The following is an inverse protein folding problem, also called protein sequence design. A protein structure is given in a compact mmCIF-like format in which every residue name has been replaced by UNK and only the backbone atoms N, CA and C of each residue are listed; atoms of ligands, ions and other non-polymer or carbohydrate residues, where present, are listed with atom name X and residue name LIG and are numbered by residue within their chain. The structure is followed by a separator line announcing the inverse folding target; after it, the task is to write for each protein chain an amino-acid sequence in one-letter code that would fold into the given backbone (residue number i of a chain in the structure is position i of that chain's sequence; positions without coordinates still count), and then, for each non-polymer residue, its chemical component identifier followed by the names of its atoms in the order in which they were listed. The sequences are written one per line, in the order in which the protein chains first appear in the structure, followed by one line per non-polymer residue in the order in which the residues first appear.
data_IF_046524134619
#
_entry.id   IF_046524134619
#
_cell.length_a   1.000
_cell.length_b   1.000
_cell.length_c   1.000
_cell.angle_alpha   90.00
_cell.angle_beta   90.00
_cell.angle_gamma   90.00
#
_symmetry.space_group_name_H-M   'P 1'
#
loop_
_entity.id
_entity.type
_entity.pdbx_description
1 polymer ?
#
# COMPACT_ATOMS: atom_id res chain seq x y z
N UNK A 1 53.87 29.90 47.65
CA UNK A 1 52.84 29.41 48.02
C UNK A 1 52.12 29.40 46.66
N UNK A 2 52.49 28.18 46.20
CA UNK A 2 51.76 28.25 44.91
C UNK A 2 50.43 27.88 44.32
N UNK A 3 49.21 28.20 44.09
CA UNK A 3 48.03 27.64 44.15
C UNK A 3 48.03 26.61 42.88
N UNK A 4 47.52 25.74 42.86
CA UNK A 4 47.37 24.86 41.77
C UNK A 4 45.61 24.73 41.68
N UNK A 5 45.61 25.43 40.20
CA UNK A 5 44.43 25.47 40.16
C UNK A 5 43.86 24.04 39.54
N UNK A 6 42.82 23.33 39.44
CA UNK A 6 42.06 22.12 39.00
C UNK A 6 41.80 22.01 37.35
N UNK A 7 42.01 21.13 36.63
CA UNK A 7 41.19 20.82 35.40
C UNK A 7 40.66 19.28 36.15
N UNK A 8 39.29 19.51 35.93
CA UNK A 8 38.60 18.54 35.90
C UNK A 8 37.93 18.19 34.55
N UNK A 9 38.23 16.71 33.68
CA UNK A 9 38.29 16.44 32.39
C UNK A 9 36.63 15.82 32.29
N UNK A 10 35.89 16.67 31.94
CA UNK A 10 34.24 15.78 31.60
C UNK A 10 34.62 14.47 30.62
N UNK A 11 34.44 13.85 30.93
CA UNK A 11 34.49 12.88 29.69
C UNK A 11 33.15 12.37 29.41
N UNK A 12 32.63 12.94 27.87
CA UNK A 12 31.59 12.81 27.14
C UNK A 12 31.17 11.73 26.35
N UNK A 13 30.04 11.32 27.19
CA UNK A 13 29.45 9.98 27.18
C UNK A 13 29.45 9.97 25.21
N UNK A 14 29.74 8.94 24.83
CA UNK A 14 29.52 8.41 23.21
C UNK A 14 28.12 7.91 23.40
N UNK A 15 27.33 8.32 23.02
CA UNK A 15 25.41 7.74 22.48
C UNK A 15 26.21 6.75 21.49
N UNK A 16 26.65 5.39 21.65
CA UNK A 16 26.77 4.15 20.78
C UNK A 16 25.12 4.11 20.23
N UNK A 17 25.08 4.23 18.60
CA UNK A 17 24.30 3.95 17.80
C UNK A 17 24.06 2.13 17.71
N UNK A 18 22.83 1.78 18.54
CA UNK A 18 23.15 0.34 18.50
C UNK A 18 22.81 -0.11 16.91
N UNK A 19 23.17 -1.15 16.34
CA UNK A 19 22.91 -1.59 15.05
C UNK A 19 21.83 -2.28 15.09
N UNK A 20 20.98 -1.42 14.05
CA UNK A 20 19.11 -1.79 13.85
C UNK A 20 19.16 -3.28 13.34
N UNK A 21 19.01 -4.24 14.33
CA UNK A 21 18.88 -5.66 14.14
C UNK A 21 18.01 -6.03 12.96
N UNK A 22 18.37 -6.62 12.12
CA UNK A 22 17.43 -7.09 10.82
C UNK A 22 16.48 -7.60 11.33
N UNK A 23 14.74 -7.53 11.38
CA UNK A 23 14.14 -8.00 11.69
C UNK A 23 14.20 -9.26 10.47
N UNK A 24 13.69 -10.78 11.35
CA UNK A 24 13.97 -12.24 10.44
C UNK A 24 12.99 -11.76 9.77
N UNK A 25 12.66 -12.40 8.24
CA UNK A 25 11.73 -12.09 7.56
C UNK A 25 10.65 -13.20 8.16
N UNK A 26 9.43 -11.92 8.18
CA UNK A 26 8.32 -13.09 8.48
C UNK A 26 7.69 -14.05 7.04
N UNK A 27 7.03 -15.41 7.75
CA UNK A 27 6.47 -16.56 7.27
C UNK A 27 5.69 -15.72 6.07
N UNK A 28 6.02 -16.13 4.52
CA UNK A 28 4.84 -15.88 3.59
C UNK A 28 3.63 -16.29 3.64
N UNK A 29 2.56 -14.82 4.11
CA UNK A 29 1.20 -15.25 4.40
C UNK A 29 0.37 -15.94 3.49
N UNK A 30 -0.29 -16.94 3.99
CA UNK A 30 -1.02 -17.38 2.69
C UNK A 30 -1.70 -16.90 1.31
N UNK A 31 -2.19 -17.48 0.49
CA UNK A 31 -3.19 -16.98 -0.18
C UNK A 31 -4.38 -16.87 0.29
N UNK A 32 -5.62 -15.86 -0.28
CA UNK A 32 -6.71 -16.32 0.04
C UNK A 32 -7.19 -17.41 -1.00
N UNK A 33 -8.33 -17.97 0.62
CA UNK A 33 -9.34 -19.25 -0.83
C UNK A 33 -9.73 -18.55 -1.70
N UNK A 34 -10.13 -18.92 -2.64
CA UNK A 34 -11.26 -18.44 -4.05
C UNK A 34 -12.44 -18.20 -3.34
N UNK A 35 -13.25 -17.44 -3.93
CA UNK A 35 -14.46 -17.38 -3.89
C UNK A 35 -15.58 -16.82 -5.16
N UNK A 36 -16.54 -17.32 -4.87
CA UNK A 36 -17.67 -16.96 -5.83
C UNK A 36 -17.57 -15.42 -5.88
N UNK A 37 -18.62 -15.05 -6.95
CA UNK A 37 -19.04 -13.86 -7.28
C UNK A 37 -20.38 -13.27 -5.85
N UNK A 38 -20.82 -14.44 -5.87
CA UNK A 38 -21.75 -14.34 -5.27
C UNK A 38 -21.43 -14.51 -3.87
N UNK A 39 -20.13 -14.81 -3.06
CA UNK A 39 -19.72 -15.35 -1.81
C UNK A 39 -19.01 -13.92 -1.20
N UNK A 40 -18.15 -13.47 -2.64
CA UNK A 40 -17.99 -12.35 -2.46
C UNK A 40 -19.03 -10.82 -1.91
N UNK A 41 -19.79 -11.37 -2.44
CA UNK A 41 -20.85 -10.05 -2.64
C UNK A 41 -21.50 -9.71 -1.21
N UNK A 42 -21.49 -11.08 -0.74
CA UNK A 42 -22.14 -11.36 0.23
C UNK A 42 -21.66 -11.13 1.92
N UNK A 43 -20.24 -10.89 1.79
CA UNK A 43 -19.27 -10.26 2.72
C UNK A 43 -19.32 -8.13 2.78
N UNK A 44 -19.96 -7.72 1.82
CA UNK A 44 -19.96 -6.35 1.58
C UNK A 44 -21.34 -5.89 2.76
N UNK A 45 -20.69 -5.26 3.35
CA UNK A 45 -22.13 -4.32 3.96
C UNK A 45 -23.58 -4.12 2.80
N UNK A 46 -24.60 -4.15 3.66
CA UNK A 46 -25.88 -3.68 2.68
C UNK A 46 -25.96 -2.64 2.06
N UNK A 47 -25.51 -1.15 3.06
CA UNK A 47 -25.57 0.13 2.53
C UNK A 47 -23.99 0.56 1.36
N UNK A 48 -23.33 -0.45 1.66
CA UNK A 48 -21.79 -0.26 0.80
C UNK A 48 -22.57 -0.77 -0.61
N UNK A 49 -23.45 -1.97 -0.68
CA UNK A 49 -24.43 -3.40 -1.87
C UNK A 49 -25.15 -1.95 -2.28
N UNK A 50 -25.95 -1.39 -1.88
CA UNK A 50 -27.35 -0.19 -1.79
C UNK A 50 -26.76 1.05 -3.04
N UNK A 51 -25.51 1.23 -2.86
CA UNK A 51 -24.90 2.37 -3.49
C UNK A 51 -25.29 2.47 -5.15
N UNK A 52 -26.05 3.60 -5.27
CA UNK A 52 -26.28 3.67 -6.80
C UNK A 52 -25.42 4.29 -7.48
N UNK A 53 -24.18 4.79 -7.26
CA UNK A 53 -23.41 5.27 -7.88
C UNK A 53 -22.17 4.58 -8.20
N UNK A 54 -20.90 4.34 -8.94
CA UNK A 54 -19.95 3.37 -9.29
C UNK A 54 -18.96 3.47 -7.80
N UNK A 55 -18.21 2.40 -7.58
CA UNK A 55 -17.37 2.43 -6.57
C UNK A 55 -16.58 1.84 -6.77
N UNK A 56 -15.03 1.26 -6.10
CA UNK A 56 -14.47 0.24 -5.74
C UNK A 56 -14.64 0.12 -3.98
N UNK A 57 -14.91 -1.62 -3.97
CA UNK A 57 -14.26 -2.11 -2.70
C UNK A 57 -13.66 -2.87 -2.44
N UNK A 58 -12.47 -2.74 -1.24
CA UNK A 58 -11.29 -3.47 -1.23
C UNK A 58 -11.68 -4.21 0.33
N UNK A 59 -12.00 -5.42 0.28
CA UNK A 59 -12.41 -6.24 1.58
C UNK A 59 -10.88 -7.21 1.45
N UNK A 60 -10.62 -6.73 2.67
CA UNK A 60 -9.08 -6.85 2.93
C UNK A 60 -8.38 -8.44 3.10
N UNK A 61 -9.99 -8.27 4.40
CA UNK A 61 -9.65 -10.49 4.65
C UNK A 61 -9.79 -11.25 3.42
N UNK A 62 -10.37 -11.16 3.08
CA UNK A 62 -11.14 -11.86 1.50
C UNK A 62 -9.71 -11.40 0.81
N UNK A 63 -8.76 -10.43 0.46
CA UNK A 63 -7.90 -10.18 -0.67
C UNK A 63 -8.62 -10.06 -1.75
N UNK A 64 -9.87 -9.40 -1.82
CA UNK A 64 -10.94 -9.18 -2.95
C UNK A 64 -11.18 -7.50 -3.35
N UNK A 65 -10.96 -7.03 -4.67
CA UNK A 65 -11.15 -5.73 -4.80
C UNK A 65 -12.39 -5.96 -5.88
N UNK A 66 -13.54 -5.29 -5.28
CA UNK A 66 -14.75 -5.47 -6.42
C UNK A 66 -14.87 -3.91 -6.83
N UNK A 67 -15.28 -3.83 -8.37
CA UNK A 67 -15.89 -2.42 -8.43
C UNK A 67 -17.79 -2.98 -8.86
N UNK A 68 -18.28 -2.24 -7.89
CA UNK A 68 -19.40 -2.15 -8.18
C UNK A 68 -20.39 -0.74 -8.63
N UNK A 69 -21.57 -1.45 -9.83
CA UNK A 69 -21.69 0.32 -10.50
C UNK A 69 -23.46 -0.13 -10.67
N UNK A 70 -24.63 0.84 -9.98
CA UNK A 70 -26.05 0.49 -9.38
C UNK A 70 -26.25 -0.79 -8.71
N UNK A 71 -25.44 -1.04 -8.00
CA UNK A 71 -25.12 -2.36 -6.79
C UNK A 71 -25.23 -3.38 -7.55
N UNK A 72 -24.57 -3.41 -9.05
CA UNK A 72 -24.47 -4.44 -9.86
C UNK A 72 -22.85 -4.38 -9.91
N UNK A 73 -22.16 -5.95 -9.59
CA UNK A 73 -20.84 -6.58 -9.68
C UNK A 73 -20.61 -6.49 -11.34
N UNK A 74 -19.55 -5.42 -11.61
CA UNK A 74 -18.52 -5.17 -12.67
C UNK A 74 -17.86 -6.32 -12.79
N UNK A 75 -16.92 -5.87 -11.73
CA UNK A 75 -15.33 -6.53 -12.08
C UNK A 75 -14.91 -7.35 -10.81
N UNK A 76 -14.58 -8.31 -10.36
CA UNK A 76 -13.97 -9.01 -9.16
C UNK A 76 -12.44 -9.38 -9.38
N UNK A 77 -11.31 -9.25 -8.65
CA UNK A 77 -10.08 -9.24 -8.76
C UNK A 77 -9.62 -9.83 -7.69
N UNK A 78 -8.52 -10.58 -7.41
CA UNK A 78 -7.85 -10.44 -5.88
C UNK A 78 -6.59 -9.32 -6.02
N UNK A 79 -6.77 -9.31 -5.24
CA UNK A 79 -5.86 -8.23 -4.53
C UNK A 79 -4.57 -8.25 -3.40
N UNK A 80 -3.54 -8.14 -3.38
CA UNK A 80 -2.47 -8.03 -2.55
C UNK A 80 -2.74 -7.25 -1.58
N UNK A 81 -3.11 -6.72 0.12
CA UNK A 81 -3.23 -6.31 0.90
C UNK A 81 -1.84 -6.02 2.03
N UNK A 82 -2.00 -4.37 2.55
CA UNK A 82 -1.14 -4.03 3.94
C UNK A 82 -0.85 -5.33 4.13
N UNK A 83 0.55 -5.66 5.16
CA UNK A 83 0.40 -6.75 5.96
C UNK A 83 -0.15 -6.22 7.22
N UNK A 84 0.20 -7.38 8.51
CA UNK A 84 0.23 -6.46 9.95
C UNK A 84 0.90 -5.36 10.30
N UNK A 85 0.30 -4.43 10.66
CA UNK A 85 1.21 -2.87 11.37
C UNK A 85 1.57 -2.02 9.85
N UNK A 86 1.25 -2.93 8.94
CA UNK A 86 1.26 -2.00 7.73
C UNK A 86 -0.16 -2.08 6.59
N UNK A 87 -1.66 -2.20 7.97
CA UNK A 87 -2.47 -2.22 7.24
C UNK A 87 -2.77 -1.27 6.03
N UNK A 88 -3.82 -2.06 4.90
CA UNK A 88 -4.30 -0.55 3.81
C UNK A 88 -5.52 0.06 4.22
N UNK A 89 -4.76 1.40 4.70
CA UNK A 89 -5.96 2.59 5.54
C UNK A 89 -7.76 1.94 5.21
N UNK A 90 -8.27 1.93 5.84
CA UNK A 90 -9.60 1.15 6.48
C UNK A 90 -10.26 2.75 6.12
N UNK A 91 -11.79 2.74 5.59
CA UNK A 91 -12.55 3.67 5.37
C UNK A 91 -13.07 4.35 4.23
N UNK A 92 -14.10 5.61 4.34
CA UNK A 92 -14.37 5.75 3.14
C UNK A 92 -13.21 6.90 1.89
N UNK A 93 -12.73 6.68 0.99
CA UNK A 93 -11.85 7.39 0.24
C UNK A 93 -12.11 7.63 -1.01
N UNK A 94 -11.90 8.27 -2.19
CA UNK A 94 -12.09 8.45 -3.24
C UNK A 94 -10.90 8.42 -3.98
N UNK A 95 -10.90 7.97 -5.43
CA UNK A 95 -9.74 8.15 -6.79
C UNK A 95 -9.36 9.59 -6.33
N UNK A 96 -7.54 10.12 -6.03
CA UNK A 96 -7.31 11.21 -5.94
C UNK A 96 -6.43 11.75 -7.30
N UNK A 97 -6.08 10.27 -8.10
CA UNK A 97 -5.01 10.84 -9.24
C UNK A 97 -4.98 8.98 -9.98
N UNK A 98 -4.53 9.97 -11.11
CA UNK A 98 -4.39 8.42 -11.88
C UNK A 98 -3.06 8.64 -13.00
N UNK A 99 -1.84 7.34 -13.16
CA UNK A 99 -1.46 7.67 -14.16
C UNK A 99 -1.13 5.98 -15.07
N UNK A 100 -1.09 6.43 -16.28
CA UNK A 100 -0.32 5.67 -17.26
C UNK A 100 1.38 5.25 -16.83
N UNK A 101 1.57 3.80 -16.96
CA UNK A 101 3.16 3.85 -16.90
C UNK A 101 4.05 4.40 -16.24
N UNK A 102 3.36 4.54 -14.88
CA UNK A 102 4.29 5.69 -13.24
C UNK A 102 5.31 5.34 -13.68
N UNK A 103 6.75 6.34 -13.54
CA UNK A 103 7.44 6.09 -12.66
C UNK A 103 7.87 5.59 -11.51
N UNK A 104 8.84 4.72 -10.81
CA UNK A 104 8.50 4.34 -9.35
C UNK A 104 9.48 4.83 -8.85
N UNK A 105 9.40 5.85 -7.76
CA UNK A 105 10.46 6.37 -6.93
C UNK A 105 10.66 5.70 -5.82
N UNK A 106 11.99 5.32 -5.74
CA UNK A 106 13.06 4.35 -4.56
C UNK A 106 12.65 5.11 -3.30
N UNK A 107 11.48 4.85 -1.82
CA UNK A 107 11.52 6.00 -0.73
C UNK A 107 12.57 6.58 -0.18
N UNK A 108 13.46 5.44 -0.04
CA UNK A 108 14.81 5.49 0.64
C UNK A 108 15.80 6.42 -0.27
N UNK A 109 16.49 6.03 -0.95
CA UNK A 109 17.30 6.27 -2.33
C UNK A 109 16.76 7.43 -2.97
N UNK A 110 15.31 7.27 -3.19
CA UNK A 110 15.34 8.47 -4.44
C UNK A 110 15.08 8.12 -5.86
N UNK A 111 15.71 6.76 -5.98
CA UNK A 111 16.38 6.18 -7.07
C UNK A 111 15.44 6.00 -8.11
N UNK A 112 14.93 6.28 -9.19
CA UNK A 112 14.03 6.32 -10.39
C UNK A 112 13.79 5.09 -11.67
N UNK A 113 12.23 4.29 -11.17
CA UNK A 113 12.42 2.95 -11.91
C UNK A 113 11.41 3.30 -13.19
N UNK A 114 12.01 3.25 -14.51
CA UNK A 114 11.31 3.55 -15.75
C UNK A 114 10.12 2.56 -15.58
N UNK A 115 9.24 2.63 -16.35
CA UNK A 115 7.85 1.92 -16.64
C UNK A 115 8.62 0.73 -17.71
N UNK A 116 7.98 -0.17 -16.89
CA UNK A 116 8.15 -1.68 -17.70
C UNK A 116 8.67 -2.79 -16.85
N UNK A 117 9.01 -3.90 -17.95
CA UNK A 117 8.86 -5.53 -16.35
C UNK A 117 9.43 -5.30 -14.83
N UNK A 118 10.20 -4.39 -14.26
CA UNK A 118 10.96 -4.35 -13.19
C UNK A 118 10.12 -3.05 -12.39
N UNK A 119 9.45 -2.34 -13.01
CA UNK A 119 8.55 -1.20 -12.49
C UNK A 119 7.48 -1.91 -11.56
N UNK A 120 7.79 -1.81 -10.18
CA UNK A 120 7.30 -2.65 -9.06
C UNK A 120 5.54 -2.13 -8.78
N UNK A 121 5.71 -0.45 -9.62
CA UNK A 121 4.23 -0.04 -9.64
C UNK A 121 3.26 -1.30 -10.89
N UNK A 122 3.93 -2.04 -11.91
CA UNK A 122 3.76 -2.38 -12.95
C UNK A 122 3.24 -0.69 -14.18
N UNK A 123 1.80 -0.92 -14.60
CA UNK A 123 1.65 0.01 -16.13
C UNK A 123 0.45 0.64 -15.44
N UNK A 124 0.18 0.78 -14.66
CA UNK A 124 -0.89 1.66 -13.55
C UNK A 124 -1.21 1.87 -12.64
N UNK A 125 -1.00 3.10 -11.87
CA UNK A 125 -1.55 3.61 -10.59
C UNK A 125 -2.92 4.28 -10.52
N UNK A 126 -3.09 4.15 -9.07
CA UNK A 126 -4.77 5.00 -9.16
C UNK A 126 -4.13 5.05 -7.71
N UNK A 127 -3.82 6.79 -7.04
CA UNK A 127 -3.90 6.84 -5.49
C UNK A 127 -5.34 7.23 -5.32
N UNK A 128 -5.53 6.60 -4.25
CA UNK A 128 -6.66 6.76 -3.38
C UNK A 128 -6.90 7.78 -1.43
N UNK A 129 -5.33 7.78 -1.27
CA UNK A 129 -5.21 7.84 0.01
C UNK A 129 -3.83 8.80 -0.12
N UNK A 130 -3.29 9.23 0.90
CA UNK A 130 -2.29 10.23 0.97
C UNK A 130 -2.19 11.29 2.46
N UNK A 131 -1.04 9.83 2.95
CA UNK A 131 -0.06 10.74 4.63
C UNK A 131 0.80 12.28 4.66
N UNK A 132 0.48 12.88 4.72
CA UNK A 132 1.49 14.05 5.15
C UNK A 132 2.02 14.01 6.34
N UNK A 133 1.50 13.86 7.57
CA UNK A 133 1.99 13.74 9.09
C UNK A 133 3.24 13.22 9.58
N UNK A 134 3.71 11.91 8.93
CA UNK A 134 5.28 11.70 9.24
C UNK A 134 5.26 10.28 8.55
N UNK A 135 5.12 9.98 6.76
CA UNK A 135 4.52 8.91 6.53
C UNK A 135 5.80 8.12 6.19
N UNK A 136 5.59 6.51 6.84
CA UNK A 136 6.73 5.85 6.50
C UNK A 136 6.84 5.08 5.65
N UNK A 137 7.87 4.60 4.85
CA UNK A 137 8.08 3.82 3.57
C UNK A 137 8.87 2.62 3.83
N UNK A 138 8.53 1.65 2.93
CA UNK A 138 9.47 0.38 2.98
C UNK A 138 10.64 0.63 1.49
N UNK A 139 11.71 0.20 1.39
CA UNK A 139 12.31 0.61 0.42
C UNK A 139 12.50 -0.94 0.00
N UNK A 140 12.41 -1.89 0.38
CA UNK A 140 12.53 -3.01 -0.26
C UNK A 140 13.31 -4.19 0.97
N UNK A 141 13.94 -3.26 1.71
CA UNK A 141 14.85 -3.72 3.10
C UNK A 141 14.58 -3.12 3.95
N UNK A 142 14.26 -2.65 4.24
CA UNK A 142 14.16 -1.46 6.01
C UNK A 142 13.07 -0.11 5.75
N UNK A 143 12.85 -0.09 6.66
CA UNK A 143 11.45 0.88 6.80
C UNK A 143 12.32 2.30 6.70
N UNK A 144 12.16 3.41 5.65
CA UNK A 144 12.51 4.56 5.78
C UNK A 144 11.40 5.84 5.79
N UNK A 145 12.05 6.82 6.14
CA UNK A 145 10.85 7.97 6.33
C UNK A 145 11.07 8.39 4.99
N UNK A 146 9.16 8.64 4.43
CA UNK A 146 9.53 9.64 3.27
C UNK A 146 9.54 11.25 3.52
N UNK A 147 9.75 11.56 3.03
CA UNK A 147 9.87 12.97 2.58
C UNK A 147 9.16 13.74 2.27
N UNK A 148 7.86 14.80 2.94
CA UNK A 148 6.67 15.35 2.47
C UNK A 148 5.45 14.01 2.48
N UNK A 149 4.57 13.94 1.40
CA UNK A 149 3.55 12.90 1.30
C UNK A 149 3.75 11.57 0.79
N UNK A 150 3.49 10.87 1.37
CA UNK A 150 3.06 9.52 0.94
C UNK A 150 1.70 9.18 0.30
N UNK A 151 1.36 8.52 -0.86
CA UNK A 151 0.21 7.98 -1.64
C UNK A 151 0.09 6.18 -1.33
N UNK A 152 -1.34 5.88 -1.07
CA UNK A 152 -1.38 4.58 -0.87
C UNK A 152 -2.32 4.28 -2.14
N UNK A 153 -2.11 3.36 -2.79
CA UNK A 153 -2.79 3.29 -4.35
C UNK A 153 -3.10 1.67 -4.74
N UNK A 154 -3.96 1.72 -6.14
CA UNK A 154 -3.79 0.27 -6.56
C UNK A 154 -2.75 0.70 -7.57
N UNK A 155 -2.18 -0.75 -7.83
CA UNK A 155 -1.09 -1.21 -9.00
C UNK A 155 -0.99 -2.26 -9.00
N UNK A 156 -0.28 -1.79 -10.54
CA UNK A 156 -0.02 -3.40 -11.18
C UNK A 156 1.67 -3.84 -10.28
N UNK A 157 1.76 -5.43 -10.45
CA UNK A 157 2.79 -5.82 -10.16
C UNK A 157 3.39 -7.09 -10.85
N UNK A 158 5.01 -6.97 -10.74
CA UNK A 158 5.88 -7.66 -11.63
C UNK A 158 5.78 -9.07 -10.62
N UNK A 159 6.03 -9.11 -9.13
CA UNK A 159 5.59 -9.97 -8.43
C UNK A 159 4.17 -10.39 -8.29
N UNK A 160 4.01 -11.46 -9.44
CA UNK A 160 2.22 -11.73 -9.65
C UNK A 160 2.12 -12.81 -7.94
N UNK A 161 3.04 -13.78 -7.83
CA UNK A 161 2.98 -14.72 -6.56
C UNK A 161 2.28 -13.81 -5.25
N UNK A 162 2.64 -12.19 -5.50
CA UNK A 162 2.35 -11.65 -4.02
C UNK A 162 0.70 -11.32 -4.21
N UNK A 163 -0.12 -11.41 -5.19
CA UNK A 163 -1.55 -11.07 -4.77
C UNK A 163 -2.18 -12.20 -4.60
N UNK A 164 -3.34 -11.60 -3.59
CA UNK A 164 -4.17 -12.29 -3.12
C UNK A 164 -3.33 -12.62 -1.75
N UNK A 165 -2.21 -12.05 -0.90
CA UNK A 165 -1.77 -12.16 0.54
C UNK A 165 -1.87 -11.01 1.01
N UNK A 166 -1.57 -11.07 2.34
CA UNK A 166 -1.40 -9.80 3.01
C UNK A 166 0.32 -9.15 3.30
N UNK A 167 1.04 -8.56 2.08
CA UNK A 167 2.30 -8.59 2.06
C UNK A 167 3.22 -7.50 1.63
N UNK A 168 1.73 -6.48 1.27
CA UNK A 168 2.72 -4.89 1.07
C UNK A 168 2.45 -4.28 2.21
N UNK A 169 3.02 -3.12 1.81
CA UNK A 169 3.00 -1.92 3.09
C UNK A 169 1.99 -0.74 2.70
N UNK A 170 1.15 -1.37 2.83
CA UNK A 170 -0.05 -0.62 2.50
C UNK A 170 -0.93 -0.61 1.37
N UNK A 171 0.28 -0.66 -0.19
CA UNK A 171 -0.36 -0.15 -1.12
C UNK A 171 -1.49 -1.60 -1.62
N UNK A 172 -2.13 -1.55 -2.59
CA UNK A 172 -3.04 -2.47 -3.07
C UNK A 172 -2.21 -2.85 -4.53
N UNK A 173 -1.99 -4.15 -4.42
CA UNK A 173 -1.40 -4.66 -5.77
C UNK A 173 -2.57 -5.86 -6.52
N UNK A 174 -2.70 -5.37 -7.62
CA UNK A 174 -3.33 -6.31 -8.84
C UNK A 174 -2.04 -7.11 -9.67
N UNK A 175 -2.83 -7.76 -10.60
CA UNK A 175 -2.40 -8.31 -11.76
C UNK A 175 -2.02 -7.18 -12.47
N UNK A 176 -1.32 -7.30 -13.57
CA UNK A 176 -1.23 -6.15 -14.89
C UNK A 176 -2.35 -5.97 -15.55
N UNK A 177 -3.16 -7.03 -16.24
CA UNK A 177 -4.31 -7.40 -16.88
C UNK A 177 -5.39 -6.79 -15.83
N UNK A 178 -5.60 -6.77 -14.90
CA UNK A 178 -6.26 -6.52 -13.70
C UNK A 178 -6.92 -4.89 -13.09
N UNK A 179 -5.37 -4.33 -13.24
CA UNK A 179 -5.42 -3.04 -12.62
C UNK A 179 -5.94 -2.20 -14.30
N UNK A 180 -5.21 -2.55 -15.46
CA UNK A 180 -5.18 -2.28 -16.67
C UNK A 180 -7.41 -1.83 -16.56
N UNK A 181 -7.96 -2.90 -16.62
CA UNK A 181 -9.34 -3.03 -16.54
C UNK A 181 -10.06 -1.81 -15.34
N UNK A 182 -9.34 -1.96 -14.48
CA UNK A 182 -9.74 -1.39 -12.91
C UNK A 182 -9.60 0.71 -13.16
N UNK A 183 -8.41 0.64 -14.16
CA UNK A 183 -8.06 1.85 -14.58
C UNK A 183 -8.90 2.56 -15.55
N UNK A 184 -9.06 1.73 -16.68
CA UNK A 184 -10.17 2.25 -17.50
C UNK A 184 -11.84 2.46 -17.50
N UNK A 185 -12.22 2.07 -16.39
CA UNK A 185 -13.59 1.72 -15.06
C UNK A 185 -13.79 2.94 -14.32
N UNK A 186 -12.52 3.49 -13.57
CA UNK A 186 -12.89 4.68 -12.86
C UNK A 186 -12.39 5.72 -13.58
N UNK A 187 -12.94 6.67 -12.30
CA UNK A 187 -12.51 7.94 -12.70
C UNK A 187 -12.02 8.42 -11.45
N UNK A 188 -11.28 10.08 -11.02
CA UNK A 188 -10.57 10.80 -10.43
C UNK A 188 -12.20 10.99 -9.54
N UNK A 189 -12.24 10.93 -8.75
CA UNK A 189 -13.29 11.06 -7.41
C UNK A 189 -14.10 9.74 -7.29
N UNK A 190 -13.93 9.13 -8.07
CA UNK A 190 -14.54 7.32 -7.66
C UNK A 190 -14.27 6.94 -6.20
N UNK A 191 -15.94 6.76 -5.65
CA UNK A 191 -14.98 6.24 -4.15
C UNK A 191 -14.36 4.75 -4.26
N UNK A 192 -13.43 5.24 -3.14
CA UNK A 192 -12.56 4.18 -2.79
C UNK A 192 -13.57 3.47 -1.42
N UNK A 193 -13.83 2.34 -1.13
CA UNK A 193 -14.43 1.54 0.25
C UNK A 193 -13.29 0.63 0.73
N UNK A 194 -12.71 0.79 2.25
CA UNK A 194 -11.80 -0.50 2.47
C UNK A 194 -12.69 -1.13 3.47
N UNK A 195 -12.52 -2.50 3.44
CA UNK A 195 -13.44 -2.94 4.51
C UNK A 195 -11.88 -3.81 5.01
N UNK A 196 -12.35 -4.44 6.68
CA UNK A 196 -11.39 -5.01 7.13
C UNK A 196 -10.94 -6.76 6.48
#
# INVERSE_FOLDING_TARGET
MLRATLLAVLAGACLQLEPVQARPADPIPPVAPWLSDAEALALLPAAVRSRAKKQLVLHRSSRQLLLLEHGQLRLRVPAAVGTQGWETPLGEHRVLFKAVDPVWRHPGTGALVPPGGRNPLGSRWIAFYQDCSNPGGWDGEKVVQVRGCSHVGLHGTPHRWTVGRAVSHGCVRLYDEHIRRVFDLVDVGTPVVVLP
#
